data_IF_944835170191
#
_entry.id   IF_944835170191
#
_cell.length_a   1.000
_cell.length_b   1.000
_cell.length_c   1.000
_cell.angle_alpha   90.00
_cell.angle_beta   90.00
_cell.angle_gamma   90.00
#
_symmetry.space_group_name_H-M   'P 1'
#
loop_
_entity.id
_entity.type
_entity.pdbx_description
1 polymer ?
#
# COMPACT_ATOMS: atom_id res chain seq x y z
N UNK A 1 -42.97 -11.54 13.26
CA UNK A 1 -42.21 -10.18 12.94
C UNK A 1 -42.86 -9.52 11.76
N UNK A 2 -43.36 -8.23 11.84
CA UNK A 2 -44.04 -7.80 10.66
C UNK A 2 -42.88 -7.35 9.42
N UNK A 3 -43.85 -7.96 8.61
CA UNK A 3 -42.99 -8.28 7.11
C UNK A 3 -42.53 -7.04 6.60
N UNK A 4 -43.01 -5.63 6.78
CA UNK A 4 -42.63 -4.56 6.75
C UNK A 4 -41.33 -4.11 7.28
N UNK A 5 -40.69 -4.36 8.41
CA UNK A 5 -39.43 -4.54 9.29
C UNK A 5 -38.49 -4.95 8.16
N UNK A 6 -38.63 -6.21 7.71
CA UNK A 6 -37.54 -6.72 6.73
C UNK A 6 -37.33 -5.72 5.72
N UNK A 7 -38.22 -5.32 4.87
CA UNK A 7 -37.80 -4.63 3.81
C UNK A 7 -37.30 -3.16 4.27
N UNK A 8 -37.99 -2.69 5.33
CA UNK A 8 -36.90 -1.53 6.09
C UNK A 8 -35.69 -1.25 6.13
N UNK A 9 -35.22 -2.50 6.95
CA UNK A 9 -33.76 -3.01 7.52
C UNK A 9 -33.55 -3.15 6.34
N UNK A 10 -33.87 -4.33 5.02
CA UNK A 10 -32.60 -4.26 4.18
C UNK A 10 -32.22 -2.89 3.29
N UNK A 11 -33.53 -2.12 3.31
CA UNK A 11 -33.28 -0.81 2.41
C UNK A 11 -32.53 0.05 3.59
N UNK A 12 -32.32 0.00 4.64
CA UNK A 12 -31.61 0.55 5.58
C UNK A 12 -30.43 0.05 5.65
N UNK A 13 -29.80 -0.99 5.76
CA UNK A 13 -28.61 -1.84 5.17
C UNK A 13 -28.26 -1.55 3.68
N UNK A 14 -28.56 -1.55 3.22
CA UNK A 14 -28.25 -1.04 1.50
C UNK A 14 -27.92 0.19 1.05
N UNK A 15 -28.74 1.44 2.08
CA UNK A 15 -28.21 2.55 2.08
C UNK A 15 -26.86 2.72 2.95
N UNK A 16 -26.89 2.74 4.59
CA UNK A 16 -25.57 3.00 5.33
C UNK A 16 -24.42 2.25 4.89
N UNK A 17 -25.03 0.97 4.28
CA UNK A 17 -23.48 0.30 3.57
C UNK A 17 -23.20 0.49 2.64
N UNK A 18 -23.86 1.64 1.63
CA UNK A 18 -23.69 1.25 0.03
C UNK A 18 -23.43 0.32 -1.00
N UNK A 19 -24.26 -0.66 0.03
CA UNK A 19 -23.98 -2.41 -1.02
C UNK A 19 -25.10 -2.38 -1.59
N UNK A 20 -25.40 -2.96 -3.02
CA UNK A 20 -26.60 -3.26 -4.01
C UNK A 20 -27.06 -4.02 -3.16
N UNK A 21 -28.46 -3.70 -3.19
CA UNK A 21 -29.75 -3.74 -2.62
C UNK A 21 -30.26 -5.45 -3.23
N UNK A 22 -29.57 -6.01 -4.24
CA UNK A 22 -30.05 -6.61 -4.99
C UNK A 22 -28.80 -7.86 -4.37
N UNK A 23 -28.02 -8.00 -3.80
CA UNK A 23 -26.72 -8.33 -3.74
C UNK A 23 -27.48 -8.65 -1.70
N UNK A 24 -27.79 -7.81 -0.87
CA UNK A 24 -28.65 -7.56 0.14
C UNK A 24 -29.73 -8.97 0.12
N UNK A 25 -30.57 -9.09 -0.64
CA UNK A 25 -31.41 -9.60 -1.04
C UNK A 25 -31.19 -11.28 -1.56
N UNK A 26 -29.96 -11.31 -2.32
CA UNK A 26 -29.69 -12.66 -2.59
C UNK A 26 -28.98 -13.53 -1.49
N UNK A 27 -28.15 -12.64 -0.66
CA UNK A 27 -27.65 -12.92 0.52
C UNK A 27 -28.23 -13.53 1.49
N UNK A 28 -29.63 -12.55 1.77
CA UNK A 28 -30.84 -13.10 2.96
C UNK A 28 -31.08 -14.76 2.18
N UNK A 29 -31.53 -14.73 0.89
CA UNK A 29 -31.76 -15.96 0.66
C UNK A 29 -30.87 -17.32 0.82
N UNK A 30 -29.56 -16.68 0.58
CA UNK A 30 -28.71 -17.60 0.74
C UNK A 30 -28.24 -18.03 2.57
N UNK A 31 -28.39 -17.34 3.15
CA UNK A 31 -28.87 -17.08 4.49
C UNK A 31 -30.04 -18.25 4.81
N UNK A 32 -30.94 -18.06 4.76
CA UNK A 32 -32.33 -18.63 5.02
C UNK A 32 -32.25 -20.30 4.38
N UNK A 33 -31.87 -20.18 2.84
CA UNK A 33 -31.56 -21.99 3.08
C UNK A 33 -30.56 -22.45 3.45
N UNK A 34 -29.58 -21.69 4.24
CA UNK A 34 -28.61 -22.37 4.91
C UNK A 34 -28.86 -22.75 6.35
N UNK A 35 -29.72 -21.72 6.74
CA UNK A 35 -30.86 -22.19 7.82
C UNK A 35 -31.69 -23.01 8.00
N UNK A 36 -32.53 -23.16 6.79
CA UNK A 36 -33.29 -24.55 6.45
C UNK A 36 -32.58 -25.26 6.33
N UNK A 37 -31.23 -25.66 5.44
CA UNK A 37 -30.85 -26.92 5.49
C UNK A 37 -30.09 -27.49 7.16
N UNK A 38 -29.83 -26.48 8.16
CA UNK A 38 -29.46 -27.02 9.17
C UNK A 38 -30.55 -27.75 10.39
N UNK A 39 -31.70 -27.20 9.61
CA UNK A 39 -32.68 -27.64 10.71
C UNK A 39 -33.93 -29.39 9.96
N UNK A 40 -33.44 -28.82 8.40
CA UNK A 40 -33.90 -29.93 7.81
C UNK A 40 -32.55 -30.98 6.78
N UNK A 41 -31.98 -31.43 7.51
CA UNK A 41 -30.58 -31.80 7.04
C UNK A 41 -30.96 -32.80 5.93
N UNK A 42 -31.98 -33.16 5.76
CA UNK A 42 -32.38 -34.56 4.75
C UNK A 42 -32.91 -34.05 3.43
N UNK A 43 -33.58 -32.84 3.78
CA UNK A 43 -34.22 -31.70 2.36
C UNK A 43 -32.63 -30.95 2.33
N UNK A 44 -32.68 -31.68 0.43
CA UNK A 44 -31.23 -30.70 -0.29
C UNK A 44 -32.20 -29.04 -1.03
N UNK A 45 -33.43 -29.39 -1.33
CA UNK A 45 -34.00 -28.16 -1.89
C UNK A 45 -34.90 -27.35 -1.76
N UNK A 46 -34.24 -26.31 -1.18
CA UNK A 46 -35.54 -25.09 -0.88
C UNK A 46 -35.34 -24.11 -1.76
N UNK A 47 -36.53 -23.00 -1.88
CA UNK A 47 -36.69 -22.39 -2.49
C UNK A 47 -37.21 -21.29 -1.60
N UNK A 48 -36.41 -20.21 -1.90
CA UNK A 48 -36.49 -18.63 -1.20
C UNK A 48 -37.77 -17.58 -1.84
N UNK A 49 -38.96 -17.73 -2.15
CA UNK A 49 -39.25 -16.31 -2.29
C UNK A 49 -39.19 -15.24 -1.48
N UNK A 50 -38.51 -13.77 -1.81
CA UNK A 50 -38.54 -12.73 -1.49
C UNK A 50 -39.01 -11.91 -2.33
N UNK A 51 -39.94 -11.07 -2.38
CA UNK A 51 -41.03 -10.30 -2.87
C UNK A 51 -40.16 -8.84 -1.58
N UNK A 52 -38.89 -8.36 -2.29
CA UNK A 52 -38.39 -7.10 -2.44
C UNK A 52 -39.30 -5.81 -1.49
N UNK A 53 -40.60 -5.68 -2.76
CA UNK A 53 -41.50 -4.58 -2.56
C UNK A 53 -42.22 -4.88 -1.41
N UNK A 54 -42.93 -5.99 -1.23
CA UNK A 54 -43.78 -6.23 -0.23
C UNK A 54 -43.20 -6.83 1.07
N UNK A 55 -41.87 -7.21 1.23
CA UNK A 55 -41.48 -8.11 2.28
C UNK A 55 -42.09 -8.88 2.45
N UNK A 56 -42.78 -9.58 1.69
CA UNK A 56 -43.22 -10.92 1.72
C UNK A 56 -41.93 -12.01 1.61
N UNK A 57 -41.81 -12.98 2.69
CA UNK A 57 -40.97 -13.79 2.38
C UNK A 57 -41.18 -15.10 2.87
N UNK A 58 -40.83 -16.02 2.06
CA UNK A 58 -41.43 -17.32 2.12
C UNK A 58 -40.39 -18.44 2.32
N UNK A 59 -39.90 -19.62 2.75
CA UNK A 59 -39.52 -20.55 2.98
C UNK A 59 -39.76 -21.93 2.31
N UNK A 60 -39.62 -22.04 0.94
CA UNK A 60 -40.42 -23.49 0.51
C UNK A 60 -39.72 -24.10 0.63
N UNK A 61 -40.25 -25.48 0.67
CA UNK A 61 -39.46 -27.26 0.63
C UNK A 61 -40.13 -27.83 -0.49
N UNK A 62 -39.35 -28.53 -1.52
CA UNK A 62 -39.65 -29.61 -2.17
C UNK A 62 -40.51 -30.10 -2.14
N UNK A 63 -41.49 -30.92 -2.22
CA UNK A 63 -42.29 -32.22 -1.57
C UNK A 63 -42.46 -33.29 -2.89
N UNK A 64 -42.37 -34.57 -2.83
CA UNK A 64 -43.37 -35.25 -3.92
C UNK A 64 -44.63 -35.56 -3.26
N UNK A 65 -45.03 -35.82 -4.24
CA UNK A 65 -46.92 -36.33 -3.57
C UNK A 65 -46.65 -37.80 -3.87
N UNK A 66 -47.34 -38.34 -2.79
CA UNK A 66 -46.95 -40.06 -2.42
C UNK A 66 -48.18 -40.28 -1.86
N UNK A 67 -48.65 -42.15 -1.90
CA UNK A 67 -49.54 -42.32 -1.64
C UNK A 67 -50.03 -42.56 0.10
N UNK A 68 -48.50 -43.08 0.35
CA UNK A 68 -48.23 -43.05 1.79
C UNK A 68 -46.73 -42.36 1.60
N UNK A 69 -46.79 -41.39 3.23
CA UNK A 69 -45.73 -40.53 3.50
C UNK A 69 -44.77 -41.23 4.39
N UNK A 70 -43.65 -41.64 4.16
CA UNK A 70 -42.66 -42.28 4.56
C UNK A 70 -41.47 -41.50 5.11
N UNK A 71 -41.20 -40.35 4.26
CA UNK A 71 -40.66 -39.43 5.18
C UNK A 71 -41.51 -37.86 4.61
N UNK A 72 -41.62 -37.42 5.70
CA UNK A 72 -42.70 -36.16 6.19
C UNK A 72 -41.73 -34.73 5.72
N UNK A 73 -40.41 -35.11 6.06
CA UNK A 73 -39.85 -33.89 5.41
C UNK A 73 -39.79 -33.80 3.88
N UNK A 74 -39.79 -34.66 3.16
CA UNK A 74 -39.24 -34.63 1.73
C UNK A 74 -40.87 -35.43 0.56
N UNK A 75 -41.70 -35.70 1.65
CA UNK A 75 -42.90 -36.28 0.84
C UNK A 75 -44.05 -35.68 1.78
N UNK A 76 -45.57 -35.82 1.08
CA UNK A 76 -46.49 -35.30 0.83
C UNK A 76 -47.61 -36.03 0.46
N UNK A 77 -49.14 -36.51 0.83
CA UNK A 77 -49.78 -36.80 0.40
C UNK A 77 -50.71 -36.14 -0.24
N UNK A 78 -51.33 -37.00 -1.11
CA UNK A 78 -51.91 -36.13 -2.59
C UNK A 78 -53.34 -35.13 -1.46
N UNK A 79 -53.83 -35.36 -0.98
CA UNK A 79 -54.68 -34.43 0.09
C UNK A 79 -54.10 -33.44 0.20
N UNK A 80 -53.04 -33.55 0.91
CA UNK A 80 -52.38 -32.09 1.20
C UNK A 80 -51.67 -31.58 0.31
N UNK A 81 -51.02 -31.94 -0.49
CA UNK A 81 -50.71 -31.50 -1.76
C UNK A 81 -51.57 -30.46 -2.70
N UNK A 82 -52.96 -30.82 -2.69
CA UNK A 82 -54.09 -30.28 -2.99
C UNK A 82 -54.74 -29.27 -2.59
N UNK A 83 -54.19 -29.54 -1.60
CA UNK A 83 -54.54 -27.90 -0.59
C UNK A 83 -53.34 -26.62 -0.99
N UNK A 84 -52.30 -26.80 -1.51
CA UNK A 84 -50.81 -26.22 -1.69
C UNK A 84 -51.49 -26.16 -3.61
N UNK A 85 -51.56 -27.03 -4.49
CA UNK A 85 -51.57 -26.93 -5.74
C UNK A 85 -53.26 -27.83 -6.23
N UNK A 86 -54.40 -27.40 -6.73
CA UNK A 86 -55.50 -28.07 -6.90
C UNK A 86 -55.03 -28.70 -8.24
N UNK A 87 -54.17 -28.98 -8.58
CA UNK A 87 -54.18 -29.79 -10.17
C UNK A 87 -52.30 -30.74 -9.42
N UNK A 88 -52.44 -31.15 -8.55
CA UNK A 88 -51.19 -32.09 -7.86
C UNK A 88 -51.78 -33.39 -8.52
N UNK A 89 -50.91 -34.28 -8.59
CA UNK A 89 -51.17 -35.19 -9.25
C UNK A 89 -50.13 -36.46 -8.51
N UNK A 90 -50.41 -37.54 -8.67
CA UNK A 90 -49.06 -38.82 -7.62
C UNK A 90 -47.49 -38.38 -8.57
N UNK A 91 -46.55 -38.24 -7.35
CA UNK A 91 -45.45 -37.98 -8.25
C UNK A 91 -44.76 -36.79 -8.55
N UNK A 92 -46.10 -36.10 -8.21
CA UNK A 92 -45.90 -34.16 -8.63
C UNK A 92 -44.55 -34.13 -7.83
N UNK A 93 -44.14 -32.84 -7.52
CA UNK A 93 -43.20 -32.24 -6.66
C UNK A 93 -44.18 -30.77 -6.46
N UNK A 94 -44.41 -30.53 -5.30
CA UNK A 94 -45.14 -28.98 -4.71
C UNK A 94 -44.46 -28.72 -3.70
N UNK A 95 -44.38 -27.30 -4.07
CA UNK A 95 -43.56 -26.34 -3.17
C UNK A 95 -43.94 -25.76 -1.83
N UNK A 96 -43.62 -26.60 -0.79
CA UNK A 96 -44.46 -26.32 0.64
C UNK A 96 -44.23 -25.19 1.34
N UNK A 97 -45.05 -24.74 1.71
CA UNK A 97 -44.62 -23.50 2.64
C UNK A 97 -43.92 -23.66 3.94
N UNK A 98 -42.66 -23.08 4.40
CA UNK A 98 -42.42 -24.04 6.09
C UNK A 98 -42.67 -22.40 6.87
N UNK A 99 -43.20 -22.76 7.85
CA UNK A 99 -43.44 -21.45 8.47
C UNK A 99 -41.77 -21.15 9.41
N UNK A 100 -41.73 -19.95 9.23
CA UNK A 100 -40.40 -19.61 9.69
C UNK A 100 -40.58 -19.37 11.61
N UNK A 101 -41.29 -19.94 12.37
CA UNK A 101 -41.23 -20.03 13.48
C UNK A 101 -40.46 -21.14 14.00
N UNK A 102 -40.65 -22.47 12.63
CA UNK A 102 -40.35 -23.80 12.85
C UNK A 102 -38.50 -23.71 12.97
N UNK A 103 -38.05 -22.63 11.99
CA UNK A 103 -37.03 -22.79 12.00
C UNK A 103 -35.91 -22.09 13.29
N UNK A 104 -37.06 -21.87 14.60
CA UNK A 104 -36.32 -21.67 15.84
C UNK A 104 -35.41 -20.31 15.94
N UNK A 105 -35.15 -19.90 16.93
CA UNK A 105 -34.34 -18.92 17.44
C UNK A 105 -32.47 -18.94 16.92
N UNK A 106 -32.01 -19.88 16.45
CA UNK A 106 -30.75 -20.22 16.54
C UNK A 106 -30.56 -20.12 14.79
N UNK A 107 -31.41 -20.23 14.34
CA UNK A 107 -31.47 -20.43 12.34
C UNK A 107 -31.61 -19.19 12.06
N UNK A 108 -32.67 -18.11 12.50
CA UNK A 108 -32.53 -17.01 12.28
C UNK A 108 -31.29 -16.03 12.98
N UNK A 109 -31.22 -16.34 13.86
CA UNK A 109 -29.43 -15.74 14.56
C UNK A 109 -28.58 -15.89 13.71
N UNK A 110 -28.35 -17.20 13.31
CA UNK A 110 -27.41 -17.63 11.92
C UNK A 110 -27.29 -17.30 10.95
N UNK A 111 -28.84 -16.76 10.45
CA UNK A 111 -29.12 -16.05 9.32
C UNK A 111 -28.69 -14.26 9.44
N UNK A 112 -28.69 -13.69 10.47
CA UNK A 112 -28.57 -12.53 10.47
C UNK A 112 -27.05 -12.30 10.37
N UNK A 113 -26.02 -13.20 11.18
CA UNK A 113 -24.92 -12.98 11.47
C UNK A 113 -24.26 -13.63 9.50
N UNK A 114 -24.51 -14.48 9.05
CA UNK A 114 -24.07 -14.77 7.51
C UNK A 114 -24.49 -13.22 6.74
N UNK A 115 -25.77 -12.59 6.73
CA UNK A 115 -26.15 -11.40 6.50
C UNK A 115 -24.94 -10.43 6.58
N UNK A 116 -24.60 -10.06 7.74
CA UNK A 116 -23.42 -9.35 8.64
C UNK A 116 -22.44 -9.26 8.16
N UNK A 117 -21.89 -10.98 7.98
CA UNK A 117 -20.82 -11.21 7.20
C UNK A 117 -20.39 -11.12 5.83
N UNK A 118 -21.30 -11.04 5.24
CA UNK A 118 -21.87 -10.94 3.99
C UNK A 118 -21.70 -9.27 2.95
N UNK A 119 -22.02 -8.62 3.79
CA UNK A 119 -22.74 -7.37 3.60
C UNK A 119 -21.00 -6.75 3.88
N UNK A 120 -20.15 -7.10 4.77
CA UNK A 120 -19.01 -6.56 5.48
C UNK A 120 -17.89 -6.85 4.35
N UNK A 121 -17.96 -7.78 4.03
CA UNK A 121 -17.53 -8.61 2.60
C UNK A 121 -17.46 -7.79 1.53
N UNK A 122 -18.29 -7.53 1.36
CA UNK A 122 -18.87 -6.48 -0.04
C UNK A 122 -18.11 -5.03 0.42
N UNK A 123 -18.57 -4.61 1.46
CA UNK A 123 -17.97 -3.21 1.67
C UNK A 123 -16.19 -3.80 1.67
N UNK A 124 -15.72 -4.35 1.99
CA UNK A 124 -14.15 -3.95 1.94
C UNK A 124 -14.45 -4.57 0.94
N UNK A 125 -14.63 -5.03 -0.23
CA UNK A 125 -14.14 -5.15 -1.37
C UNK A 125 -14.31 -4.34 -2.46
N UNK A 126 -15.44 -3.10 -1.95
CA UNK A 126 -15.79 -1.88 -2.41
C UNK A 126 -14.22 -0.84 -2.15
N UNK A 127 -14.45 -0.42 -0.75
CA UNK A 127 -12.81 -0.32 -0.25
C UNK A 127 -11.95 -0.41 -1.28
N UNK A 128 -11.34 -1.62 -1.55
CA UNK A 128 -10.26 -2.75 -2.12
C UNK A 128 -10.21 -1.78 -3.42
N UNK A 129 -11.08 -2.07 -3.91
CA UNK A 129 -11.26 -1.34 -5.24
C UNK A 129 -11.10 0.33 -5.08
N UNK A 130 -11.68 0.91 -4.25
CA UNK A 130 -11.50 2.13 -4.72
C UNK A 130 -10.21 2.65 -4.33
N UNK A 131 -9.38 2.39 -3.64
CA UNK A 131 -8.38 2.33 -2.99
C UNK A 131 -7.34 1.82 -3.73
N UNK A 132 -7.72 0.77 -4.47
CA UNK A 132 -6.22 -0.12 -5.25
C UNK A 132 -5.91 1.38 -6.79
N UNK A 133 -7.05 1.78 -6.98
CA UNK A 133 -6.94 2.55 -8.46
C UNK A 133 -6.10 3.77 -7.74
N UNK A 134 -5.92 4.09 -6.73
CA UNK A 134 -5.45 5.50 -5.53
C UNK A 134 -4.24 4.96 -4.90
N UNK A 135 -3.43 3.43 -4.92
CA UNK A 135 -2.38 3.42 -4.95
C UNK A 135 -1.16 4.22 -5.71
N UNK A 136 -0.43 4.24 -4.24
CA UNK A 136 0.78 5.20 -5.29
C UNK A 136 0.20 7.06 -5.05
N UNK A 137 -0.63 7.30 -4.25
CA UNK A 137 -1.43 8.69 -4.35
C UNK A 137 -1.56 9.10 -2.58
N UNK A 138 -1.27 10.31 -2.54
CA UNK A 138 -0.91 10.49 -1.06
C UNK A 138 -2.93 10.63 -1.06
N UNK A 139 -3.10 10.67 0.63
CA UNK A 139 -4.38 10.49 1.28
C UNK A 139 -4.21 10.81 2.78
N UNK A 140 -5.16 12.07 2.96
CA UNK A 140 -5.63 12.64 4.13
C UNK A 140 -6.38 11.70 4.90
N UNK A 141 -6.00 11.60 6.27
CA UNK A 141 -6.98 10.77 7.45
C UNK A 141 -7.11 11.30 8.57
N UNK A 142 -7.73 11.36 9.72
CA UNK A 142 -8.19 11.65 11.05
C UNK A 142 -7.33 10.11 11.97
N UNK A 143 -6.61 11.01 12.88
CA UNK A 143 -5.76 10.18 13.46
C UNK A 143 -7.42 9.74 14.61
N UNK A 144 -8.02 8.34 14.12
CA UNK A 144 -8.93 7.90 15.45
C UNK A 144 -8.18 7.30 17.00
N UNK A 145 -7.16 6.29 16.30
CA UNK A 145 -6.36 5.71 17.62
C UNK A 145 -5.05 5.21 17.15
N UNK A 146 -3.80 5.04 18.01
CA UNK A 146 -2.76 4.41 18.44
C UNK A 146 -3.07 2.80 18.85
N UNK A 147 -2.85 1.91 18.21
CA UNK A 147 -3.07 0.56 18.01
C UNK A 147 -1.59 0.14 18.42
N UNK A 148 -0.98 -0.96 19.47
CA UNK A 148 -0.13 -1.68 19.29
C UNK A 148 1.48 -0.79 18.71
N UNK A 149 1.47 0.81 18.59
CA UNK A 149 2.60 1.56 17.71
C UNK A 149 1.83 1.90 16.36
N UNK A 150 0.85 1.26 15.93
CA UNK A 150 0.48 1.73 14.64
C UNK A 150 -0.76 2.99 14.83
N UNK A 151 -0.37 3.90 13.80
CA UNK A 151 -1.54 4.86 13.98
C UNK A 151 -2.78 4.52 13.24
N UNK A 152 -3.94 4.05 13.55
CA UNK A 152 -5.41 3.81 12.60
C UNK A 152 -5.75 5.84 12.52
N UNK A 153 -5.93 5.53 11.29
CA UNK A 153 -7.09 6.78 10.59
C UNK A 153 -8.02 6.40 10.29
N UNK A 154 -8.87 7.52 10.02
CA UNK A 154 -10.47 7.68 9.69
C UNK A 154 -10.11 8.30 7.92
N UNK A 155 -10.26 7.61 6.88
CA UNK A 155 -10.07 8.45 5.69
C UNK A 155 -11.63 8.32 4.99
N UNK A 156 -12.92 8.55 5.75
CA UNK A 156 -13.92 8.45 5.82
C UNK A 156 -14.75 7.21 5.85
N UNK A 157 -14.86 6.65 5.00
CA UNK A 157 -15.50 5.24 4.34
C UNK A 157 -14.59 4.07 4.95
N UNK A 158 -13.36 4.21 4.98
CA UNK A 158 -12.33 3.14 5.03
C UNK A 158 -11.22 3.57 6.14
N UNK A 159 -10.90 2.74 6.78
CA UNK A 159 -9.83 2.89 8.02
C UNK A 159 -8.43 2.65 6.95
N UNK A 160 -7.30 3.60 7.73
CA UNK A 160 -6.24 3.17 7.34
C UNK A 160 -5.35 2.76 8.17
N UNK A 161 -4.20 2.40 8.10
CA UNK A 161 -3.05 2.65 9.23
C UNK A 161 -1.59 2.97 8.55
N UNK A 162 -0.79 3.69 9.85
CA UNK A 162 0.62 3.75 9.24
C UNK A 162 1.31 3.43 10.20
N UNK A 163 1.87 1.61 9.26
CA UNK A 163 2.82 0.81 10.41
C UNK A 163 3.55 1.70 11.43
N UNK A 164 3.88 0.89 12.36
CA UNK A 164 5.58 1.73 13.17
C UNK A 164 6.45 1.72 12.27
N UNK A 165 6.76 1.09 11.19
CA UNK A 165 7.94 1.08 10.38
C UNK A 165 8.05 2.10 9.73
N UNK A 166 6.66 2.53 9.08
CA UNK A 166 6.08 3.44 8.45
C UNK A 166 6.25 5.10 8.61
N UNK A 167 6.55 5.50 10.25
CA UNK A 167 6.70 6.43 10.98
C UNK A 167 7.52 7.12 11.28
N UNK A 168 7.47 8.36 10.88
CA UNK A 168 8.79 9.39 11.12
C UNK A 168 8.93 9.62 12.72
N UNK A 169 10.04 8.73 13.00
CA UNK A 169 10.09 8.64 14.42
C UNK A 169 9.90 10.21 15.90
N UNK A 170 10.31 10.81 14.66
CA UNK A 170 10.21 12.54 15.71
C UNK A 170 8.90 13.24 15.89
N UNK A 171 7.99 12.38 14.70
CA UNK A 171 6.59 12.51 14.58
C UNK A 171 5.94 12.20 15.73
N UNK A 172 4.52 13.06 16.34
CA UNK A 172 3.72 12.51 17.96
C UNK A 172 2.57 13.31 17.15
N UNK A 173 1.24 12.30 16.99
CA UNK A 173 0.39 12.06 16.97
C UNK A 173 -0.56 11.91 18.31
N UNK A 174 -1.46 12.74 17.53
CA UNK A 174 -2.71 12.25 18.62
C UNK A 174 -4.05 12.20 18.16
N UNK A 175 -5.41 11.53 19.09
CA UNK A 175 -6.53 11.27 18.17
C UNK A 175 -7.40 12.80 17.75
N UNK A 176 -7.83 12.54 16.96
CA UNK A 176 -8.59 14.15 16.41
C UNK A 176 -7.18 14.77 15.53
N UNK A 177 -6.43 14.44 15.15
CA UNK A 177 -4.41 15.06 14.30
C UNK A 177 -4.99 14.58 13.01
N UNK A 178 -5.10 15.34 11.81
CA UNK A 178 -4.87 15.42 10.76
C UNK A 178 -3.52 14.68 9.74
N UNK A 179 -3.30 13.46 9.39
CA UNK A 179 -2.04 13.22 9.06
C UNK A 179 -2.67 12.75 7.37
N UNK A 180 -1.79 13.27 6.44
CA UNK A 180 -1.20 12.82 5.32
C UNK A 180 0.00 11.58 5.20
N UNK A 181 -0.27 11.01 4.32
CA UNK A 181 0.67 9.72 4.08
C UNK A 181 0.47 9.04 2.68
N UNK A 182 1.55 8.51 2.22
CA UNK A 182 1.42 7.66 1.11
C UNK A 182 0.63 6.11 0.90
N UNK A 183 0.02 6.10 -0.03
CA UNK A 183 -0.77 4.66 -0.09
C UNK A 183 0.27 3.39 -0.53
N UNK A 184 0.96 3.16 0.33
CA UNK A 184 2.00 1.96 -0.16
C UNK A 184 1.21 0.91 -1.07
N UNK A 185 0.11 0.39 -0.06
CA UNK A 185 -0.40 -1.09 -0.08
C UNK A 185 -1.97 -1.15 0.74
N UNK A 186 -2.48 -1.48 -0.49
CA UNK A 186 -3.74 -1.98 0.12
C UNK A 186 -4.23 -3.27 0.22
N UNK A 187 -4.67 -3.92 1.55
CA UNK A 187 -5.09 -5.19 1.81
C UNK A 187 -6.17 -5.65 1.66
N UNK A 188 -6.48 -6.97 0.96
CA UNK A 188 -7.74 -7.81 0.93
C UNK A 188 -7.96 -8.58 2.23
N UNK A 189 -8.32 -7.82 3.51
CA UNK A 189 -8.24 -8.62 4.56
C UNK A 189 -9.45 -8.37 5.33
N UNK A 190 -9.74 -9.22 6.35
CA UNK A 190 -10.92 -9.81 6.74
C UNK A 190 -11.18 -8.91 8.50
N UNK A 191 -10.11 -8.45 8.39
CA UNK A 191 -10.11 -7.61 10.20
C UNK A 191 -8.66 -6.83 9.75
N UNK A 192 -9.42 -5.90 10.69
CA UNK A 192 -8.08 -4.76 10.40
C UNK A 192 -8.15 -3.37 9.53
N UNK A 193 -7.46 -2.36 9.51
CA UNK A 193 -7.21 -1.44 8.55
C UNK A 193 -6.87 -2.30 7.25
N UNK A 194 -7.70 -1.47 5.76
CA UNK A 194 -6.73 -2.43 4.76
C UNK A 194 -6.54 -1.22 3.63
N UNK A 195 -6.31 -0.23 3.84
CA UNK A 195 -5.05 1.12 3.53
C UNK A 195 -4.16 1.11 3.88
N UNK A 196 -3.11 0.61 4.02
CA UNK A 196 -1.69 1.52 4.43
C UNK A 196 -0.53 2.37 3.90
N UNK A 197 -0.90 3.19 4.61
CA UNK A 197 0.01 4.48 4.43
C UNK A 197 1.63 4.55 5.04
N UNK A 198 2.05 5.34 4.55
CA UNK A 198 3.90 5.45 5.12
C UNK A 198 3.93 7.03 4.88
N UNK A 199 5.04 7.32 5.84
CA UNK A 199 5.30 8.70 5.90
C UNK A 199 6.62 8.21 5.37
N UNK A 200 7.41 7.15 5.77
CA UNK A 200 8.89 7.29 4.95
C UNK A 200 9.19 6.66 3.91
N UNK A 201 7.85 6.18 3.19
CA UNK A 201 8.49 6.09 1.45
C UNK A 201 8.94 7.54 0.97
N UNK A 202 9.71 7.04 -0.20
CA UNK A 202 10.75 8.28 -1.00
C UNK A 202 9.26 8.63 -1.98
N UNK A 203 8.89 8.17 -2.08
CA UNK A 203 7.60 8.32 -3.43
C UNK A 203 6.60 9.88 -2.67
N UNK A 204 6.71 9.75 -1.17
CA UNK A 204 5.65 10.57 -0.49
C UNK A 204 6.33 12.04 -1.24
N UNK A 205 7.68 11.91 -0.79
CA UNK A 205 8.53 13.23 -0.85
C UNK A 205 8.08 13.70 -2.63
N UNK A 206 8.24 12.88 -3.25
CA UNK A 206 7.89 13.25 -4.88
C UNK A 206 6.44 13.42 -4.97
N UNK A 207 5.67 13.02 -4.27
CA UNK A 207 4.51 13.37 -4.53
C UNK A 207 4.12 14.54 -4.12
N UNK A 208 4.52 14.92 -2.46
CA UNK A 208 4.78 16.41 -1.93
C UNK A 208 5.19 17.62 -3.28
N UNK A 209 6.17 17.14 -3.06
CA UNK A 209 6.72 17.96 -4.85
C UNK A 209 5.81 18.28 -5.93
N UNK A 210 5.22 17.34 -6.07
CA UNK A 210 4.07 17.63 -7.51
C UNK A 210 3.09 17.96 -7.16
N UNK A 211 2.51 18.14 -5.46
CA UNK A 211 1.30 18.87 -5.16
C UNK A 211 2.49 20.57 -5.33
N UNK A 212 3.16 20.85 -4.72
CA UNK A 212 3.53 22.44 -4.75
C UNK A 212 4.25 22.78 -5.47
N UNK A 213 4.98 21.94 -6.40
CA UNK A 213 5.53 22.53 -7.60
C UNK A 213 4.73 22.77 -9.21
N UNK A 214 3.88 23.41 -9.17
CA UNK A 214 3.43 23.11 -10.70
C UNK A 214 3.90 22.90 -11.90
N UNK A 215 5.30 23.20 -12.10
CA UNK A 215 5.75 22.58 -13.11
C UNK A 215 6.64 20.85 -13.26
N UNK A 216 6.11 20.63 -11.83
CA UNK A 216 6.11 19.38 -12.00
C UNK A 216 5.02 18.34 -12.40
N UNK A 217 4.34 19.03 -11.80
CA UNK A 217 2.63 18.22 -12.12
C UNK A 217 2.53 18.58 -13.64
N UNK A 218 2.99 19.77 -14.16
CA UNK A 218 2.85 19.83 -16.01
C UNK A 218 4.03 19.11 -16.91
N UNK A 219 4.80 18.15 -15.79
CA UNK A 219 6.05 17.54 -16.55
C UNK A 219 7.16 18.54 -17.09
N UNK A 220 6.89 19.86 -17.00
CA UNK A 220 8.29 20.59 -17.27
C UNK A 220 8.95 20.59 -16.56
N UNK A 221 9.30 20.08 -15.24
CA UNK A 221 10.62 19.35 -14.19
C UNK A 221 10.00 18.13 -13.91
N UNK A 222 11.02 17.35 -14.04
CA UNK A 222 11.05 16.20 -13.53
C UNK A 222 12.10 15.54 -12.65
N UNK A 223 11.49 14.62 -11.57
CA UNK A 223 12.25 14.70 -10.10
C UNK A 223 12.81 13.14 -10.90
N UNK A 224 13.98 12.77 -11.25
CA UNK A 224 14.72 11.48 -11.51
C UNK A 224 15.25 10.69 -10.12
N UNK A 225 15.38 11.18 -8.85
CA UNK A 225 15.97 10.51 -8.32
C UNK A 225 15.15 10.91 -6.26
N UNK A 226 15.00 10.37 -5.63
CA UNK A 226 14.68 10.50 -4.26
C UNK A 226 15.37 9.90 -3.61
N UNK A 227 16.45 10.50 -2.59
CA UNK A 227 17.32 9.40 -1.56
C UNK A 227 17.06 10.55 -0.17
N UNK A 228 16.34 9.29 1.14
CA UNK A 228 15.97 10.17 1.58
C UNK A 228 16.26 9.16 3.17
N UNK A 229 16.65 9.76 4.52
CA UNK A 229 16.10 9.90 5.42
C UNK A 229 14.98 10.28 6.63
N UNK A 230 13.99 9.88 6.78
CA UNK A 230 13.17 10.46 6.94
C UNK A 230 13.18 10.85 8.54
N UNK A 231 12.62 12.20 8.36
CA UNK A 231 12.27 12.93 9.09
C UNK A 231 13.41 14.05 9.60
N UNK A 232 14.49 13.30 9.14
CA UNK A 232 15.87 13.87 9.22
C UNK A 232 16.50 14.94 8.01
N UNK A 233 16.70 14.42 7.03
CA UNK A 233 17.40 14.85 5.73
C UNK A 233 16.79 14.13 4.38
N UNK A 234 16.83 14.75 3.57
CA UNK A 234 16.69 14.13 2.04
C UNK A 234 16.92 15.44 0.92
N UNK A 235 17.39 14.37 0.16
CA UNK A 235 17.77 15.00 -1.51
C UNK A 235 16.90 14.33 -2.83
N UNK A 236 16.93 15.71 -3.45
CA UNK A 236 16.12 15.12 -4.87
C UNK A 236 16.98 15.89 -5.88
N UNK A 237 16.84 14.75 -7.08
CA UNK A 237 17.71 14.95 -8.11
C UNK A 237 16.65 15.23 -9.11
N UNK A 238 16.39 16.20 -9.75
CA UNK A 238 15.62 17.14 -11.04
C UNK A 238 16.35 17.71 -12.13
N UNK A 239 15.80 17.75 -13.14
CA UNK A 239 15.62 18.43 -14.86
C UNK A 239 14.44 19.13 -15.19
N UNK A 240 14.75 20.23 -16.01
CA UNK A 240 14.20 20.40 -16.93
C UNK A 240 14.12 20.33 -18.36
N UNK A 241 12.95 20.00 -18.92
CA UNK A 241 12.66 19.79 -20.40
C UNK A 241 12.67 21.09 -21.16
N UNK A 242 12.51 22.67 -20.65
CA UNK A 242 12.49 23.38 -20.90
C UNK A 242 13.96 24.23 -20.24
N UNK A 243 14.67 24.27 -21.42
CA UNK A 243 15.74 25.32 -20.87
C UNK A 243 15.94 26.89 -20.24
N UNK A 244 14.59 27.36 -20.27
CA UNK A 244 13.78 28.84 -20.01
C UNK A 244 13.43 28.36 -18.48
N UNK A 245 13.39 26.95 -18.20
CA UNK A 245 13.26 27.17 -16.39
C UNK A 245 13.96 26.26 -15.62
N UNK A 246 14.42 27.11 -14.87
CA UNK A 246 15.53 26.41 -14.12
C UNK A 246 14.75 25.19 -12.72
N UNK A 247 14.95 24.34 -12.68
CA UNK A 247 14.49 23.21 -12.30
C UNK A 247 15.10 23.22 -10.58
N UNK A 248 15.66 23.71 -10.30
CA UNK A 248 16.22 23.91 -8.73
C UNK A 248 15.47 25.03 -8.34
N UNK A 249 15.34 26.23 -9.04
CA UNK A 249 14.51 27.64 -9.08
C UNK A 249 12.80 27.08 -8.46
N UNK A 250 12.69 26.55 -9.49
CA UNK A 250 11.17 26.12 -9.40
C UNK A 250 10.82 25.30 -8.23
N UNK A 251 11.47 24.20 -8.06
CA UNK A 251 11.33 23.18 -7.02
C UNK A 251 11.41 24.72 -5.22
N UNK A 252 12.13 25.11 -5.52
CA UNK A 252 12.60 26.19 -4.32
C UNK A 252 11.56 27.07 -3.72
N UNK A 253 10.98 28.03 -4.92
CA UNK A 253 10.33 29.05 -4.74
C UNK A 253 10.67 30.25 -4.48
N UNK A 254 9.80 31.05 -4.22
CA UNK A 254 10.02 32.45 -4.25
C UNK A 254 10.64 32.67 -2.68
N UNK A 255 11.78 32.95 -2.15
CA UNK A 255 12.39 32.78 -0.87
C UNK A 255 11.90 31.32 0.04
N UNK A 256 11.96 30.48 -1.07
CA UNK A 256 11.74 29.20 -0.48
C UNK A 256 10.45 28.63 -0.11
N UNK A 257 9.77 29.61 -0.49
CA UNK A 257 8.40 29.21 -0.15
C UNK A 257 7.63 27.64 0.02
N UNK A 258 8.34 27.31 -1.42
CA UNK A 258 7.81 25.97 -2.08
C UNK A 258 8.06 24.98 -1.39
N UNK A 259 9.98 24.50 -0.98
CA UNK A 259 10.40 24.02 -0.33
C UNK A 259 10.02 23.80 1.15
N UNK A 260 9.94 24.97 1.53
CA UNK A 260 9.68 25.01 2.90
C UNK A 260 7.96 24.82 3.46
N UNK A 261 7.07 24.40 2.22
CA UNK A 261 5.89 23.77 2.44
C UNK A 261 5.87 22.77 2.70
N UNK A 262 6.94 21.94 1.94
CA UNK A 262 7.26 20.45 2.02
C UNK A 262 8.09 20.02 3.31
N UNK A 263 9.09 21.06 3.83
CA UNK A 263 9.67 20.76 4.64
C UNK A 263 8.99 20.27 5.88
N UNK A 264 8.19 21.66 6.11
CA UNK A 264 6.60 21.59 7.34
C UNK A 264 5.85 20.44 7.27
N UNK A 265 5.35 19.91 5.71
CA UNK A 265 5.01 18.76 5.90
C UNK A 265 5.45 17.38 6.28
N UNK A 266 6.62 17.62 6.30
CA UNK A 266 7.73 16.62 7.01
C UNK A 266 8.18 16.69 8.31
N UNK A 267 7.93 17.25 8.96
CA UNK A 267 8.17 18.01 10.53
C UNK A 267 9.60 18.33 10.26
N UNK A 268 10.13 18.73 9.42
CA UNK A 268 11.11 19.75 9.73
C UNK A 268 12.24 19.02 8.66
N UNK A 269 12.39 17.92 8.11
CA UNK A 269 13.01 17.19 7.45
C UNK A 269 13.68 18.52 6.35
N UNK A 270 15.00 18.18 6.49
CA UNK A 270 15.67 18.78 5.58
C UNK A 270 15.87 18.51 4.42
N UNK A 271 15.67 19.43 3.22
CA UNK A 271 15.88 18.76 1.57
C UNK A 271 16.39 19.58 0.67
N UNK A 272 17.88 18.89 0.35
CA UNK A 272 18.69 19.55 -0.97
C UNK A 272 18.38 18.77 -2.26
N UNK A 273 17.82 20.19 -2.99
CA UNK A 273 17.48 20.43 -4.48
C UNK A 273 18.84 19.92 -5.36
N UNK A 274 19.36 19.01 -5.91
CA UNK A 274 20.28 18.61 -6.96
C UNK A 274 19.97 18.33 -8.21
N UNK A 275 20.57 19.54 -8.77
CA UNK A 275 20.44 19.56 -10.37
C UNK A 275 20.59 18.13 -10.97
N UNK A 276 19.80 17.42 -12.02
CA UNK A 276 20.29 16.00 -12.02
C UNK A 276 20.91 16.20 -13.62
N UNK A 277 22.07 15.31 -13.82
CA UNK A 277 22.89 15.66 -15.27
C UNK A 277 23.70 14.32 -15.72
N UNK A 278 23.16 13.90 -17.11
CA UNK A 278 23.83 12.25 -17.70
C UNK A 278 25.18 12.12 -17.36
N UNK A 279 26.10 13.02 -16.87
CA UNK A 279 27.45 13.00 -16.15
C UNK A 279 27.44 12.65 -15.53
N UNK A 280 28.23 11.31 -14.82
CA UNK A 280 28.14 10.63 -13.57
C UNK A 280 28.77 11.58 -13.14
N UNK A 281 29.98 11.81 -13.18
CA UNK A 281 30.86 12.56 -12.30
C UNK A 281 30.03 14.00 -11.59
N UNK A 282 29.85 14.53 -12.27
CA UNK A 282 29.45 15.81 -12.52
C UNK A 282 28.19 16.10 -11.51
N UNK A 283 27.53 14.46 -11.45
CA UNK A 283 25.97 14.60 -10.91
C UNK A 283 26.73 14.32 -9.44
N UNK A 284 27.67 13.64 -9.23
CA UNK A 284 27.93 12.45 -7.91
C UNK A 284 28.60 14.20 -7.41
N UNK A 285 29.52 14.64 -7.81
CA UNK A 285 29.76 16.31 -7.47
C UNK A 285 29.05 16.82 -6.88
N UNK A 286 27.99 17.01 -7.52
CA UNK A 286 26.36 17.71 -7.03
C UNK A 286 25.67 17.66 -5.60
N UNK A 287 25.73 16.14 -6.27
CA UNK A 287 25.04 15.43 -4.96
C UNK A 287 25.18 15.61 -3.65
N UNK A 288 27.35 15.34 -3.66
CA UNK A 288 27.91 16.24 -2.45
C UNK A 288 27.37 17.51 -2.10
N UNK A 289 26.63 18.35 -2.34
CA UNK A 289 26.65 19.71 -1.88
C UNK A 289 25.87 19.61 -0.39
N UNK A 290 26.37 20.40 0.08
CA UNK A 290 27.04 21.65 0.25
C UNK A 290 28.68 22.15 0.11
N UNK A 291 29.11 20.78 -0.04
CA UNK A 291 30.66 20.60 -0.18
C UNK A 291 31.23 20.67 -1.50
N UNK A 292 32.18 21.35 -1.57
CA UNK A 292 33.30 21.72 -3.14
C UNK A 292 33.98 20.10 -3.67
N UNK A 293 33.52 19.50 -4.53
CA UNK A 293 34.42 18.33 -4.88
C UNK A 293 35.24 18.64 -5.74
N UNK A 294 36.55 18.37 -5.58
CA UNK A 294 37.89 19.03 -6.48
C UNK A 294 37.80 18.10 -7.60
N UNK A 295 37.83 16.95 -7.50
CA UNK A 295 37.43 15.60 -8.93
C UNK A 295 36.84 14.46 -8.31
N UNK A 296 36.34 13.71 -9.42
CA UNK A 296 36.03 12.69 -8.93
C UNK A 296 36.38 11.28 -10.10
N UNK A 297 36.45 10.37 -9.28
CA UNK A 297 37.33 9.52 -10.38
C UNK A 297 36.47 7.84 -10.44
N UNK A 298 35.46 7.62 -11.60
CA UNK A 298 34.52 6.55 -11.62
C UNK A 298 35.94 5.41 -11.98
N UNK A 299 34.88 4.25 -11.26
CA UNK A 299 35.36 3.03 -11.54
C UNK A 299 33.27 2.45 -12.12
N UNK A 300 33.65 2.37 -13.97
CA UNK A 300 32.60 1.87 -14.16
C UNK A 300 32.12 0.48 -14.08
N UNK A 301 33.24 -0.22 -13.79
CA UNK A 301 32.61 -1.75 -13.71
C UNK A 301 32.25 -2.18 -12.51
N UNK A 302 32.88 -1.63 -11.81
CA UNK A 302 32.17 -1.20 -10.17
C UNK A 302 31.35 -0.79 -9.49
N UNK A 303 31.22 0.37 -10.52
CA UNK A 303 29.56 1.44 -9.90
C UNK A 303 30.18 2.67 -9.04
N UNK A 304 31.00 2.30 -8.98
CA UNK A 304 31.95 3.25 -7.65
C UNK A 304 33.13 4.18 -7.83
N UNK A 305 32.84 4.96 -6.88
CA UNK A 305 33.57 6.39 -7.63
C UNK A 305 34.55 7.24 -6.18
N UNK A 306 35.98 7.83 -6.36
CA UNK A 306 36.75 8.31 -5.71
C UNK A 306 36.27 9.36 -5.96
N UNK A 307 35.67 10.07 -4.43
CA UNK A 307 35.80 11.47 -5.11
C UNK A 307 36.46 12.28 -4.17
N UNK A 308 37.74 13.21 -4.59
CA UNK A 308 38.38 14.07 -4.33
C UNK A 308 38.11 15.14 -3.53
N UNK A 309 37.77 15.92 -2.68
CA UNK A 309 37.72 16.79 -1.47
C UNK A 309 39.05 17.75 -0.92
N UNK A 310 38.87 18.91 -0.72
CA UNK A 310 40.08 19.47 0.01
C UNK A 310 39.58 18.99 1.59
N UNK A 311 40.68 18.79 2.38
CA UNK A 311 40.68 18.75 3.77
C UNK A 311 39.67 19.20 4.57
N UNK A 312 39.20 20.53 4.48
CA UNK A 312 38.52 21.67 5.17
C UNK A 312 36.88 21.15 4.82
N UNK A 313 36.77 20.20 3.72
CA UNK A 313 35.23 19.85 2.90
C UNK A 313 35.35 18.61 3.15
N UNK A 314 36.49 17.53 3.44
CA UNK A 314 35.65 16.32 3.82
C UNK A 314 34.70 16.13 4.79
N UNK A 315 34.58 16.57 6.03
CA UNK A 315 33.86 16.89 6.78
C UNK A 315 32.74 17.19 6.50
N UNK A 316 32.17 18.08 5.56
CA UNK A 316 31.09 18.59 4.59
C UNK A 316 30.22 17.25 3.77
N UNK A 317 31.47 17.10 3.18
CA UNK A 317 31.47 15.86 1.96
C UNK A 317 30.49 14.33 3.28
N UNK A 318 31.25 14.04 3.87
CA UNK A 318 30.74 12.98 4.40
C UNK A 318 29.40 13.44 5.45
N UNK A 319 29.82 14.36 6.02
CA UNK A 319 28.61 15.06 7.07
C UNK A 319 28.46 14.06 8.17
N UNK A 320 27.59 14.49 9.02
CA UNK A 320 26.81 13.95 10.61
C UNK A 320 26.81 12.70 10.48
N UNK A 321 27.61 11.88 10.85
CA UNK A 321 27.50 10.22 11.18
C UNK A 321 27.40 10.20 9.14
N UNK A 322 28.18 10.21 8.60
CA UNK A 322 28.28 10.05 6.86
C UNK A 322 27.01 9.97 6.42
N UNK A 323 26.03 11.04 6.80
CA UNK A 323 24.56 11.30 6.32
C UNK A 323 24.84 11.92 4.70
N UNK A 324 25.52 12.50 4.43
CA UNK A 324 25.37 13.49 3.21
C UNK A 324 26.06 12.47 2.27
N UNK A 325 27.24 11.74 2.62
CA UNK A 325 27.40 10.80 1.60
C UNK A 325 26.42 9.42 1.66
N UNK A 326 26.06 9.03 2.23
CA UNK A 326 24.62 8.22 2.05
C UNK A 326 23.70 8.34 1.51
N UNK A 327 23.43 9.61 1.56
CA UNK A 327 22.51 10.47 0.49
C UNK A 327 22.62 10.42 -1.00
N UNK A 328 24.01 11.17 -0.81
CA UNK A 328 24.81 10.88 -2.48
C UNK A 328 24.64 9.76 -3.01
N UNK A 329 24.82 8.59 -2.66
CA UNK A 329 24.95 7.06 -2.98
C UNK A 329 23.43 6.74 -3.09
N UNK A 330 22.87 6.88 -2.32
CA UNK A 330 21.38 6.51 -2.53
C UNK A 330 20.75 7.15 -4.05
N UNK A 331 20.99 8.69 -4.03
CA UNK A 331 20.63 9.21 -5.36
C UNK A 331 21.51 9.16 -6.43
N UNK A 332 22.40 9.28 -6.41
CA UNK A 332 23.55 8.31 -7.49
C UNK A 332 23.50 7.30 -8.06
N UNK A 333 23.15 6.19 -7.39
CA UNK A 333 23.04 4.94 -7.46
C UNK A 333 24.59 4.61 -7.52
N UNK A 334 25.38 5.17 -6.65
CA UNK A 334 26.79 4.70 -7.16
C UNK A 334 27.75 4.75 -5.54
N UNK A 335 28.45 3.70 -5.86
CA UNK A 335 29.10 3.92 -4.25
C UNK A 335 30.13 4.72 -4.55
N UNK A 336 30.70 5.60 -3.25
CA UNK A 336 31.45 6.64 -3.37
C UNK A 336 32.21 6.45 -1.66
N UNK A 337 33.30 6.50 -2.37
CA UNK A 337 35.02 6.70 -1.21
C UNK A 337 35.17 8.49 -1.21
N UNK A 338 34.67 9.08 -0.31
CA UNK A 338 35.10 10.70 -0.26
C UNK A 338 36.67 10.46 0.37
N UNK A 339 37.44 11.20 -0.22
CA UNK A 339 39.00 11.16 0.67
C UNK A 339 39.59 12.15 0.21
N UNK A 340 40.82 12.91 1.18
CA UNK A 340 41.53 13.68 0.29
C UNK A 340 42.65 13.33 -0.73
N UNK A 341 43.36 14.81 -1.47
CA UNK A 341 44.09 14.37 -2.29
C UNK A 341 45.50 13.45 -1.68
N UNK A 342 45.56 13.85 -0.63
CA UNK A 342 47.09 13.01 -0.11
C UNK A 342 46.52 11.96 0.79
N UNK A 343 45.35 11.17 0.33
CA UNK A 343 45.06 9.92 0.49
C UNK A 343 44.49 9.29 -0.18
N UNK A 344 44.20 9.81 -1.40
CA UNK A 344 44.38 9.21 -2.59
C UNK A 344 45.65 9.06 -3.45
N UNK A 345 46.45 10.12 -3.26
CA UNK A 345 48.13 9.99 -3.62
C UNK A 345 48.76 8.64 -2.65
N UNK A 346 48.66 8.92 -1.43
CA UNK A 346 48.91 7.72 -0.52
C UNK A 346 48.31 6.03 -1.00
N UNK A 347 46.71 5.96 -1.45
CA UNK A 347 46.59 4.94 -1.83
C UNK A 347 47.36 4.47 -3.21
N UNK A 348 47.42 4.93 -4.23
CA UNK A 348 47.66 5.06 -5.47
C UNK A 348 49.19 4.69 -5.31
N UNK A 349 50.17 5.42 -4.38
CA UNK A 349 51.50 4.95 -4.57
C UNK A 349 51.68 3.53 -3.84
N UNK A 350 50.69 3.09 -2.94
CA UNK A 350 50.65 1.64 -2.10
C UNK A 350 50.14 0.56 -3.09
N UNK A 351 49.27 1.43 -4.35
CA UNK A 351 48.71 0.24 -5.33
C UNK A 351 49.82 0.18 -6.16
N UNK A 352 50.70 0.72 -6.12
CA UNK A 352 51.46 0.70 -7.66
C UNK A 352 52.96 -0.41 -7.33
N UNK A 353 53.44 0.35 -5.87
CA UNK A 353 54.49 -0.36 -4.96
C UNK A 353 53.65 -2.31 -4.97
N UNK A 354 52.77 -2.28 -4.74
CA UNK A 354 52.18 -3.72 -4.10
C UNK A 354 52.08 -4.19 -5.34
N UNK A 355 51.61 -3.69 -6.45
CA UNK A 355 51.79 -4.18 -8.21
C UNK A 355 52.93 -4.45 -8.39
N UNK A 356 54.16 -3.74 -8.71
CA UNK A 356 55.48 -4.18 -8.42
C UNK A 356 55.54 -5.68 -7.61
N UNK A 357 55.59 -5.28 -6.39
CA UNK A 357 55.99 -6.83 -5.74
C UNK A 357 55.05 -8.10 -6.17
N UNK A 358 54.33 -7.64 -6.52
CA UNK A 358 53.39 -9.21 -6.92
C UNK A 358 53.88 -9.25 -8.59
N UNK A 359 54.54 -8.40 -9.44
CA UNK A 359 55.04 -8.84 -10.58
C UNK A 359 56.22 -9.80 -10.10
N UNK A 360 56.97 -9.42 -9.53
CA UNK A 360 58.11 -10.59 -8.74
C UNK A 360 57.95 -12.23 -8.14
N UNK A 361 56.45 -12.06 -8.44
CA UNK A 361 55.81 -13.79 -8.28
C UNK A 361 55.75 -14.65 -10.00
N UNK A 362 56.58 -15.76 -9.88
CA UNK A 362 56.34 -16.18 -10.82
C UNK A 362 55.47 -16.64 -11.30
N UNK A 363 55.03 -16.20 -12.59
CA UNK A 363 53.86 -16.14 -13.42
C UNK A 363 52.27 -15.20 -13.01
N UNK A 364 53.00 -14.59 -12.52
CA UNK A 364 52.12 -13.41 -12.40
C UNK A 364 52.08 -12.58 -13.47
N UNK A 365 51.10 -12.08 -14.48
CA UNK A 365 51.16 -10.92 -14.97
C UNK A 365 50.75 -9.59 -14.76
N UNK A 366 51.47 -8.40 -15.89
CA UNK A 366 50.58 -6.90 -15.50
C UNK A 366 49.15 -7.19 -15.18
N UNK A 367 48.41 -7.90 -15.96
CA UNK A 367 47.29 -7.90 -15.36
C UNK A 367 46.82 -8.62 -14.29
N UNK A 368 47.27 -9.47 -13.94
CA UNK A 368 47.09 -10.42 -12.49
C UNK A 368 47.59 -9.51 -11.42
N UNK A 369 48.82 -9.06 -11.52
CA UNK A 369 49.24 -8.09 -10.24
C UNK A 369 48.45 -6.85 -10.47
N UNK A 370 47.77 -6.33 -11.27
CA UNK A 370 46.98 -5.24 -11.19
C UNK A 370 45.45 -5.75 -10.21
N UNK A 371 44.95 -6.61 -10.74
CA UNK A 371 43.70 -7.67 -10.29
C UNK A 371 43.82 -7.75 -8.91
N UNK A 372 45.05 -8.11 -8.37
CA UNK A 372 45.46 -8.81 -7.20
C UNK A 372 45.54 -7.33 -6.05
N UNK A 373 46.21 -6.62 -6.91
CA UNK A 373 46.62 -5.08 -5.66
C UNK A 373 44.85 -4.38 -5.81
N UNK A 374 44.34 -4.47 -6.89
CA UNK A 374 43.08 -3.92 -6.64
C UNK A 374 41.75 -4.73 -6.06
N UNK A 375 42.24 -5.78 -5.86
CA UNK A 375 41.03 -6.48 -4.75
C UNK A 375 41.95 -6.25 -3.25
N UNK A 376 43.16 -5.96 -2.87
CA UNK A 376 43.46 -5.60 -1.34
C UNK A 376 44.44 -6.31 -1.44
N UNK A 377 45.13 -7.06 -2.26
CA UNK A 377 46.19 -7.91 -1.96
C UNK A 377 47.54 -6.81 -1.75
N UNK A 378 47.81 -6.57 -0.38
CA UNK A 378 48.98 -5.30 -0.72
C UNK A 378 50.73 -5.61 -0.44
N UNK A 379 50.68 -7.14 0.08
CA UNK A 379 51.93 -7.61 0.20
C UNK A 379 52.04 -9.05 0.05
N UNK A 380 53.36 -9.60 -0.17
CA UNK A 380 53.57 -11.24 0.09
C UNK A 380 53.41 -11.63 1.30
#
# INVERSE_FOLDING_TARGET
MNNLNIVEALSQISREKNVDRELVVQTLNDALVSAAKKRFPDVDNFEVELDADTGHMAVLARKTVVEEVNEPELEIDLEDARLIDDQAQMGAVVLERLNLADFGRNAIQTAKQILVQRVREAEREQIYDQFSIRLGSIESGTVQQISHGDIVLNLGRAEAAIPLKEQIRRERYRQGDSVRGYIFEVLKTTRGPQVLLSRTHPELLRKLFSIEVPEISEGIVTIHAVAREPGERAKIAVSSNDERVDPVGACVGVKGSRVQAVVRELSGERIDIVPWIDEPEVFIARALSPASVSRVILDRRRKHAAVIVDEDQLSLAIGRSGQNSRLAVQLTGWGLDVITDQEHQTRRALMEESQEELRRLRGVTELIALSLATSGFISI
#
